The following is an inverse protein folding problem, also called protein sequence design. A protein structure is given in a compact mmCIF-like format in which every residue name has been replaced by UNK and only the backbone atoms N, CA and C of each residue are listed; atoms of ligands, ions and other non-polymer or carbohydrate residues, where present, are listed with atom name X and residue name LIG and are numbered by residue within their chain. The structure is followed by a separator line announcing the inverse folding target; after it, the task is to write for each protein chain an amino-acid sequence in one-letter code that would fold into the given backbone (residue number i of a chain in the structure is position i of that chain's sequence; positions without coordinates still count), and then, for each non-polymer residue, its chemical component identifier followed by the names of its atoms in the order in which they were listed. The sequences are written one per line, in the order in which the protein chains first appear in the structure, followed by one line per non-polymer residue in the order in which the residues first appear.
data_IF_795441475648
#
_entry.id   IF_795441475648
#
_cell.length_a   1.000
_cell.length_b   1.000
_cell.length_c   1.000
_cell.angle_alpha   90.00
_cell.angle_beta   90.00
_cell.angle_gamma   90.00
#
_symmetry.space_group_name_H-M   'P 1'
#
loop_
_entity.id
_entity.type
_entity.pdbx_description
1 polymer ?
#
# COMPACT_ATOMS: atom_id res chain seq x y z
N UNK A 1 -0.18 12.15 -5.04
CA UNK A 1 0.81 12.75 -4.17
C UNK A 1 0.05 13.18 -2.95
N UNK A 2 -0.84 13.47 -2.63
CA UNK A 2 -2.08 14.13 -1.79
C UNK A 2 -2.35 13.33 -0.79
N UNK A 3 -2.23 11.74 -1.31
CA UNK A 3 -2.53 10.88 0.41
C UNK A 3 -1.18 10.07 0.78
N UNK A 4 0.19 10.54 0.03
CA UNK A 4 1.30 9.89 0.57
C UNK A 4 1.72 11.27 1.74
N UNK A 5 1.06 12.28 1.34
CA UNK A 5 1.68 13.66 2.06
C UNK A 5 0.86 13.40 3.38
N UNK A 6 -0.58 13.37 2.96
CA UNK A 6 -1.41 13.20 4.59
C UNK A 6 -1.29 11.59 5.45
N UNK A 7 -0.95 10.63 4.71
CA UNK A 7 0.09 9.22 5.25
C UNK A 7 1.04 10.02 5.80
N UNK A 8 2.27 10.64 5.21
CA UNK A 8 3.52 10.95 6.17
C UNK A 8 3.28 12.06 7.51
N UNK A 9 2.20 12.80 7.41
CA UNK A 9 1.45 13.71 8.28
C UNK A 9 1.04 12.86 9.30
N UNK A 10 0.49 12.06 9.20
CA UNK A 10 -0.52 11.67 9.91
C UNK A 10 0.45 10.63 10.98
N UNK A 11 0.68 10.03 10.33
CA UNK A 11 1.36 8.44 11.23
C UNK A 11 2.71 8.90 11.21
N UNK A 12 3.68 10.54 11.34
CA UNK A 12 5.00 11.06 11.33
C UNK A 12 5.82 9.94 10.75
N UNK A 13 5.69 9.50 9.02
CA UNK A 13 6.01 8.48 8.60
C UNK A 13 7.13 9.47 7.27
N UNK A 14 8.30 8.50 6.61
CA UNK A 14 9.35 9.37 6.23
C UNK A 14 8.78 8.28 4.77
N UNK A 15 8.53 8.98 3.74
CA UNK A 15 8.28 8.66 2.37
C UNK A 15 8.65 9.19 1.06
N UNK A 16 9.22 7.83 0.26
CA UNK A 16 9.96 8.41 -1.16
C UNK A 16 8.57 7.87 -2.15
N UNK A 17 8.39 8.32 -3.25
CA UNK A 17 7.70 7.59 -4.26
C UNK A 17 8.10 8.09 -5.36
N UNK A 18 8.72 6.85 -6.53
CA UNK A 18 9.29 7.29 -7.90
C UNK A 18 8.37 6.69 -8.93
N UNK A 19 8.16 7.53 -9.96
CA UNK A 19 7.03 7.15 -10.89
C UNK A 19 7.94 7.27 -12.19
N UNK A 20 7.95 6.14 -13.51
CA UNK A 20 8.67 5.97 -14.77
C UNK A 20 7.11 6.35 -15.29
N UNK A 21 6.71 7.35 -16.40
CA UNK A 21 6.06 7.07 -17.41
C UNK A 21 6.25 6.60 -18.23
N UNK A 22 5.39 6.05 -19.00
CA UNK A 22 5.35 5.01 -20.44
C UNK A 22 6.57 6.20 -21.31
N UNK A 23 6.28 7.77 -21.54
CA UNK A 23 7.32 8.49 -22.00
C UNK A 23 8.93 8.62 -21.44
N UNK A 24 8.71 7.87 -20.23
CA UNK A 24 10.68 8.14 -19.29
C UNK A 24 10.51 9.32 -18.98
N UNK A 25 9.36 9.80 -18.29
CA UNK A 25 9.47 11.32 -17.75
C UNK A 25 9.29 10.56 -16.17
N UNK A 26 10.27 11.23 -15.58
CA UNK A 26 10.61 11.24 -13.74
C UNK A 26 9.44 11.87 -12.91
N UNK A 27 8.37 11.06 -12.35
CA UNK A 27 7.99 12.20 -11.06
C UNK A 27 7.81 11.76 -10.10
N UNK A 28 8.30 12.66 -9.10
CA UNK A 28 8.83 11.88 -7.66
C UNK A 28 8.61 13.06 -6.46
N UNK A 29 8.01 12.32 -5.57
CA UNK A 29 7.66 12.83 -4.54
C UNK A 29 8.40 12.65 -3.08
N UNK A 30 8.80 13.25 -2.03
CA UNK A 30 9.12 12.66 -0.58
C UNK A 30 8.75 13.61 0.48
N UNK A 31 8.78 12.78 1.02
CA UNK A 31 7.72 13.75 2.70
C UNK A 31 8.95 15.00 3.37
N UNK A 32 9.96 14.55 3.31
CA UNK A 32 11.46 15.13 3.21
C UNK A 32 12.22 15.55 2.19
N UNK A 33 13.05 14.64 2.43
CA UNK A 33 14.24 14.99 1.17
C UNK A 33 15.11 13.74 0.07
N UNK A 34 14.97 13.64 -1.09
CA UNK A 34 14.70 12.57 -1.77
C UNK A 34 16.05 12.02 -1.49
N UNK A 35 17.06 12.26 -1.20
CA UNK A 35 17.91 11.58 -1.34
C UNK A 35 18.42 10.92 0.19
N UNK A 36 17.97 11.71 1.39
CA UNK A 36 18.26 11.40 2.33
C UNK A 36 17.39 9.98 3.18
N UNK A 37 16.37 10.12 2.51
CA UNK A 37 15.09 8.76 2.38
C UNK A 37 16.03 7.54 1.47
N UNK A 38 16.30 7.72 0.34
CA UNK A 38 17.12 6.41 -0.86
C UNK A 38 18.59 6.15 0.19
N UNK A 39 19.06 7.28 1.05
CA UNK A 39 20.34 6.85 1.41
C UNK A 39 19.95 5.65 2.52
N UNK A 40 18.96 6.10 3.24
CA UNK A 40 18.68 5.42 4.56
C UNK A 40 17.94 3.55 3.99
N UNK A 41 17.21 4.15 2.88
CA UNK A 41 16.75 3.07 2.36
C UNK A 41 18.11 2.16 1.63
N UNK A 42 19.13 2.53 1.17
CA UNK A 42 20.58 1.51 1.06
C UNK A 42 21.33 1.46 2.21
N UNK A 43 20.86 1.61 3.60
CA UNK A 43 21.81 1.32 4.77
C UNK A 43 20.79 0.44 5.08
N UNK A 44 19.79 0.05 5.43
CA UNK A 44 18.65 -1.14 5.43
C UNK A 44 19.18 -2.13 4.66
N UNK A 45 20.05 -3.27 5.11
CA UNK A 45 19.94 -4.58 4.53
C UNK A 45 18.72 -4.96 3.65
N UNK A 46 17.51 -5.66 4.79
CA UNK A 46 16.03 -5.76 4.05
C UNK A 46 14.97 -5.14 4.87
N UNK A 47 13.86 -4.87 3.46
CA UNK A 47 12.88 -4.21 3.89
C UNK A 47 12.09 -4.88 4.75
N UNK A 48 11.37 -4.95 6.04
CA UNK A 48 10.09 -5.24 6.76
C UNK A 48 9.20 -5.68 6.07
N UNK A 49 8.58 -5.71 4.82
CA UNK A 49 7.55 -5.39 3.87
C UNK A 49 7.72 -5.08 2.68
N UNK A 50 7.75 -6.02 1.60
CA UNK A 50 8.01 -5.62 0.56
C UNK A 50 6.72 -6.42 -0.57
N UNK A 51 6.13 -5.63 -1.32
CA UNK A 51 4.87 -5.72 -2.11
C UNK A 51 5.37 -5.49 -3.55
N UNK A 52 4.35 -6.12 -4.30
CA UNK A 52 4.76 -6.17 -5.72
C UNK A 52 3.11 -6.13 -6.31
N UNK A 53 2.75 -5.45 -7.27
CA UNK A 53 2.01 -5.62 -8.01
C UNK A 53 1.03 -7.29 -8.39
N UNK A 54 1.54 -8.19 -8.02
CA UNK A 54 1.01 -9.46 -7.74
C UNK A 54 0.31 -9.76 -6.28
N UNK A 55 0.94 -9.09 -5.36
CA UNK A 55 0.66 -8.59 -3.79
C UNK A 55 -0.75 -8.19 -4.21
N UNK A 56 -0.74 -6.99 -4.40
CA UNK A 56 -1.63 -6.29 -4.48
C UNK A 56 -3.28 -6.68 -5.37
N UNK A 57 -2.79 -7.44 -6.44
CA UNK A 57 -3.93 -8.13 -6.75
C UNK A 57 -4.71 -8.81 -6.54
N UNK A 58 -4.07 -10.05 -5.74
CA UNK A 58 -4.14 -11.13 -4.92
C UNK A 58 -5.13 -10.66 -3.94
N UNK A 59 -4.39 -9.67 -2.44
CA UNK A 59 -5.49 -8.97 -1.47
C UNK A 59 -6.75 -8.58 -2.56
N UNK A 60 -6.88 -7.97 -3.30
CA UNK A 60 -7.62 -7.22 -4.24
C UNK A 60 -8.78 -8.42 -4.43
N UNK A 61 -8.28 -9.57 -5.55
CA UNK A 61 -9.37 -10.67 -5.48
C UNK A 61 -9.84 -11.05 -4.32
N UNK A 62 -9.12 -11.46 -3.50
CA UNK A 62 -9.83 -12.23 -2.12
C UNK A 62 -10.56 -11.61 -1.39
N UNK A 63 -10.54 -9.93 -1.26
CA UNK A 63 -11.41 -8.72 -0.52
C UNK A 63 -12.66 -8.94 -1.42
N UNK A 64 -12.43 -8.95 -3.09
CA UNK A 64 -13.92 -8.92 -3.46
C UNK A 64 -14.42 -10.43 -3.66
N UNK A 65 -13.64 -11.49 -3.20
CA UNK A 65 -14.60 -12.81 -3.36
C UNK A 65 -15.13 -13.39 -2.19
N UNK A 66 -14.38 -12.53 -1.04
CA UNK A 66 -14.91 -12.70 0.30
C UNK A 66 -16.11 -11.91 0.32
N UNK A 67 -16.20 -10.80 -0.62
CA UNK A 67 -17.17 -9.66 -0.39
C UNK A 67 -18.38 -10.57 -0.99
N UNK A 68 -18.35 -11.39 -2.34
CA UNK A 68 -19.10 -11.50 -3.09
C UNK A 68 -19.86 -13.01 -3.11
N UNK A 69 -18.80 -13.45 -1.93
CA UNK A 69 -19.23 -15.52 -1.78
C UNK A 69 -19.94 -15.57 -0.51
N UNK A 70 -21.43 -15.62 -0.66
CA UNK A 70 -22.12 -16.13 0.71
C UNK A 70 -21.93 -17.14 1.34
N UNK A 71 -21.06 -18.42 0.61
CA UNK A 71 -20.82 -19.63 1.12
C UNK A 71 -19.96 -19.55 2.30
N UNK A 72 -18.70 -18.34 1.48
CA UNK A 72 -17.64 -18.16 2.27
C UNK A 72 -17.81 -17.25 3.83
N UNK A 73 -19.05 -16.66 3.85
CA UNK A 73 -19.89 -15.93 4.93
C UNK A 73 -20.02 -16.76 5.74
N UNK A 74 -21.11 -17.93 5.29
CA UNK A 74 -21.37 -18.61 5.54
C UNK A 74 -20.71 -19.60 7.01
N UNK A 75 -19.57 -19.65 6.15
CA UNK A 75 -18.41 -21.18 6.78
C UNK A 75 -17.91 -20.13 7.45
N UNK A 76 -17.47 -19.15 7.36
CA UNK A 76 -16.77 -18.39 8.63
C UNK A 76 -17.56 -17.98 9.70
N UNK A 77 -18.92 -18.32 9.80
CA UNK A 77 -19.69 -17.68 10.71
C UNK A 77 -19.45 -15.93 11.16
N UNK A 78 -19.73 -15.13 10.12
CA UNK A 78 -19.91 -13.82 9.88
C UNK A 78 -21.25 -13.39 9.89
N UNK A 79 -22.13 -14.12 10.13
CA UNK A 79 -23.52 -14.00 10.25
C UNK A 79 -23.93 -13.29 11.52
N UNK A 80 -22.98 -12.64 12.08
CA UNK A 80 -23.31 -12.10 13.67
C UNK A 80 -23.78 -10.49 13.32
N UNK A 81 -25.13 -10.33 13.41
CA UNK A 81 -25.95 -9.46 13.59
C UNK A 81 -25.51 -7.66 13.11
N UNK A 82 -25.48 -6.77 13.10
CA UNK A 82 -26.18 -5.57 12.74
C UNK A 82 -25.69 -4.42 12.40
N UNK A 83 -25.92 -3.51 11.90
CA UNK A 83 -25.38 -2.48 11.69
C UNK A 83 -24.01 -1.80 10.94
N UNK A 84 -24.12 -1.68 9.58
CA UNK A 84 -24.12 -0.01 9.26
C UNK A 84 -24.59 -0.32 7.37
#
# INVERSE_FOLDING_TARGET
MKKAYELSVLCDCEIALIIFSSSNKLYQYASTDMDKVLLKYTEYNEPHESLTNKNIIEVHYVERQCAGDSILKAILGLFGSGRW
#
